data_IF_017296498425
#
_entry.id   IF_017296498425
#
_cell.length_a   1.000
_cell.length_b   1.000
_cell.length_c   1.000
_cell.angle_alpha   90.00
_cell.angle_beta   90.00
_cell.angle_gamma   90.00
#
_symmetry.space_group_name_H-M   'P 1'
#
loop_
_entity.id
_entity.type
_entity.pdbx_description
1 polymer ?
#
# COMPACT_ATOMS: atom_id res chain seq x y z
N UNK A 1 -2.58 -5.51 -20.86
CA UNK A 1 -3.02 -6.21 -20.02
C UNK A 1 -3.14 -4.99 -18.37
N UNK A 2 -4.03 -4.71 -18.19
CA UNK A 2 -4.04 -3.76 -17.17
C UNK A 2 -2.98 -4.52 -15.54
N UNK A 3 -2.20 -4.03 -15.24
CA UNK A 3 -1.59 -4.70 -13.88
C UNK A 3 -2.31 -4.11 -12.38
N UNK A 4 -2.83 -5.09 -11.84
CA UNK A 4 -3.16 -4.77 -10.09
C UNK A 4 -2.39 -4.00 -9.22
N UNK A 5 -2.75 -3.21 -8.70
CA UNK A 5 -1.67 -2.38 -7.74
C UNK A 5 -1.92 -2.35 -6.33
N UNK A 6 -1.50 -2.63 -5.32
CA UNK A 6 -1.59 -2.27 -4.22
C UNK A 6 -0.92 -1.47 -3.47
N UNK A 7 -1.46 -0.93 -2.68
CA UNK A 7 -0.53 0.36 -1.89
C UNK A 7 -1.21 0.17 -0.59
N UNK A 8 -0.23 0.11 0.22
CA UNK A 8 0.13 0.09 2.14
C UNK A 8 0.41 1.08 2.43
N UNK A 9 -0.44 1.92 3.20
CA UNK A 9 0.19 2.91 4.09
C UNK A 9 -0.17 2.89 5.47
N UNK A 10 0.61 2.26 6.60
CA UNK A 10 0.49 2.18 7.80
C UNK A 10 0.74 3.61 8.22
N UNK A 11 -0.01 3.63 9.52
CA UNK A 11 0.13 4.62 9.94
C UNK A 11 -0.53 5.11 11.42
N UNK A 12 -0.29 5.79 12.43
CA UNK A 12 -0.27 5.77 14.20
C UNK A 12 -1.58 5.02 14.82
N UNK A 13 -3.26 4.98 13.64
CA UNK A 13 -3.81 4.68 14.70
C UNK A 13 -4.59 3.49 13.39
N UNK A 14 -4.14 3.55 12.31
CA UNK A 14 -4.47 2.25 11.63
C UNK A 14 -3.67 2.22 9.85
N UNK A 15 -3.94 1.48 9.59
CA UNK A 15 -3.09 1.09 8.07
C UNK A 15 -4.12 0.91 7.20
N UNK A 16 -3.79 1.67 6.37
CA UNK A 16 -4.53 1.80 4.98
C UNK A 16 -4.08 1.27 3.92
N UNK A 17 -5.46 0.35 3.21
CA UNK A 17 -4.94 -0.59 1.56
C UNK A 17 -6.06 -0.01 0.99
N UNK A 18 -5.30 0.17 -0.32
CA UNK A 18 -5.95 0.36 -1.76
C UNK A 18 -5.59 -0.67 -2.94
N UNK A 19 -6.46 -1.64 -3.04
CA UNK A 19 -5.98 -2.36 -4.26
C UNK A 19 -6.65 -1.30 -5.80
N UNK A 20 -5.97 -1.30 -6.75
CA UNK A 20 -6.65 -1.07 -7.74
C UNK A 20 -5.86 -1.76 -8.83
N UNK A 21 -6.69 -1.44 -10.41
CA UNK A 21 -6.53 -2.07 -11.28
C UNK A 21 -7.02 -0.73 -12.74
N UNK A 22 -5.96 -0.43 -13.57
CA UNK A 22 -6.63 0.65 -14.07
C UNK A 22 -7.32 1.51 -14.13
N UNK A 23 -6.53 2.25 -12.54
CA UNK A 23 -7.08 3.19 -11.97
C UNK A 23 -7.79 3.02 -11.06
N UNK A 24 -9.13 2.64 -11.42
CA UNK A 24 -10.63 2.19 -10.74
C UNK A 24 -10.24 1.27 -9.09
N UNK A 25 -10.52 1.67 -8.12
CA UNK A 25 -10.25 0.99 -6.98
C UNK A 25 -11.50 -0.09 -6.98
N UNK A 26 -10.86 -1.74 -6.56
CA UNK A 26 -11.51 -2.67 -6.75
C UNK A 26 -11.75 -2.92 -4.79
N UNK A 27 -10.65 -2.36 -3.85
CA UNK A 27 -10.65 -3.32 -2.85
C UNK A 27 -9.82 -1.76 -1.89
N UNK A 28 -10.99 -1.17 -1.16
CA UNK A 28 -10.20 -0.44 0.13
C UNK A 28 -10.28 -0.86 1.57
N UNK A 29 -9.32 -0.63 1.91
CA UNK A 29 -9.50 -1.38 3.56
C UNK A 29 -9.14 -0.34 4.76
N UNK A 30 -9.08 -0.37 6.11
CA UNK A 30 -8.72 0.65 7.41
C UNK A 30 -9.12 -0.36 8.45
N UNK A 31 -7.34 -1.07 8.54
CA UNK A 31 -6.88 -2.17 9.31
C UNK A 31 -6.56 -1.69 10.50
N UNK A 32 -6.16 -2.15 11.55
CA UNK A 32 -5.61 -1.74 12.79
C UNK A 32 -4.13 -1.35 12.16
N UNK A 33 -3.61 -0.03 13.34
CA UNK A 33 -2.37 -0.11 13.41
C UNK A 33 -1.17 -0.84 12.51
N UNK A 34 -0.58 -1.87 12.88
CA UNK A 34 -0.42 -3.49 13.24
C UNK A 34 -1.27 -4.36 12.34
N UNK A 35 -0.19 -5.19 11.99
CA UNK A 35 -0.98 -6.74 11.79
C UNK A 35 -1.11 -7.40 12.94
N UNK A 36 -1.83 -8.21 13.39
CA UNK A 36 -2.20 -9.32 14.64
C UNK A 36 -1.79 -10.51 14.53
N UNK A 37 -1.09 -10.71 13.33
CA UNK A 37 -0.58 -11.87 12.78
C UNK A 37 1.41 -11.83 11.78
N UNK A 38 1.93 -12.05 11.80
CA UNK A 38 3.04 -11.62 10.98
C UNK A 38 2.59 -12.00 9.34
N UNK A 39 2.58 -12.71 9.13
CA UNK A 39 1.60 -13.21 7.78
C UNK A 39 0.54 -12.52 7.33
N UNK A 40 -0.39 -11.48 8.69
CA UNK A 40 -1.65 -11.33 7.81
C UNK A 40 -1.58 -10.53 6.32
N UNK A 41 -0.67 -9.83 6.50
CA UNK A 41 -0.50 -8.81 5.40
C UNK A 41 0.17 -9.66 3.63
N UNK A 42 0.71 -10.41 4.22
CA UNK A 42 0.74 -11.98 2.98
C UNK A 42 -0.25 -12.33 2.36
N UNK A 43 -1.06 -12.71 3.47
CA UNK A 43 -2.85 -13.58 3.08
C UNK A 43 -3.18 -12.43 2.35
N UNK A 44 -3.44 -11.14 2.81
CA UNK A 44 -4.11 -10.36 2.38
C UNK A 44 -3.71 -10.33 0.71
N UNK A 45 -2.55 -9.86 0.49
CA UNK A 45 -1.88 -9.65 -0.68
C UNK A 45 -2.29 -11.13 -1.83
N UNK A 46 -2.04 -12.12 -1.20
CA UNK A 46 -2.39 -13.29 -1.88
C UNK A 46 -3.95 -13.67 -1.93
N UNK A 47 -4.58 -13.25 -1.11
CA UNK A 47 -5.94 -13.30 -1.34
C UNK A 47 -6.23 -12.58 -2.10
N UNK A 48 -6.33 -10.83 -2.38
CA UNK A 48 -6.59 -9.80 -3.52
C UNK A 48 -6.04 -10.53 -4.75
N UNK A 49 -4.60 -11.34 -4.64
CA UNK A 49 -4.44 -11.96 -6.43
C UNK A 49 -5.11 -12.91 -6.66
N UNK A 50 -5.27 -13.65 -5.72
CA UNK A 50 -6.45 -14.76 -6.31
C UNK A 50 -7.47 -14.86 -6.24
N UNK A 51 -8.68 -13.61 -5.56
CA UNK A 51 -9.90 -12.91 -6.27
C UNK A 51 -9.74 -12.46 -7.85
N UNK A 52 -8.61 -11.79 -8.29
CA UNK A 52 -8.31 -11.15 -9.05
C UNK A 52 -7.68 -12.04 -10.51
N UNK A 53 -7.39 -13.18 -10.23
CA UNK A 53 -6.88 -13.71 -11.16
C UNK A 53 -5.43 -13.19 -11.52
N UNK A 54 -4.43 -12.53 -10.74
CA UNK A 54 -3.66 -11.72 -11.49
C UNK A 54 -2.40 -11.54 -10.10
N UNK A 55 -1.34 -11.22 -10.57
CA UNK A 55 0.05 -10.86 -9.73
C UNK A 55 -0.26 -9.47 -9.45
N UNK A 56 -0.14 -9.40 -8.00
CA UNK A 56 -0.19 -8.40 -7.53
C UNK A 56 1.10 -7.06 -7.20
N UNK A 57 1.11 -6.16 -7.96
CA UNK A 57 2.47 -4.95 -7.81
C UNK A 57 1.99 -4.25 -6.26
N UNK A 58 2.69 -4.53 -5.43
CA UNK A 58 2.33 -3.90 -3.87
C UNK A 58 3.52 -2.67 -3.49
N UNK A 59 3.09 -1.75 -2.99
CA UNK A 59 3.84 -0.64 -2.22
C UNK A 59 3.80 -0.59 -0.91
N UNK A 60 4.63 -0.45 -0.09
CA UNK A 60 4.81 0.01 1.23
C UNK A 60 5.36 1.18 1.48
N UNK A 61 4.25 1.95 2.05
CA UNK A 61 4.46 3.48 2.12
C UNK A 61 5.29 3.72 3.31
N UNK A 62 6.69 4.14 3.74
CA UNK A 62 7.05 4.35 4.44
C UNK A 62 6.75 6.20 5.06
N UNK A 63 6.06 6.37 5.92
CA UNK A 63 5.46 7.81 6.38
C UNK A 63 6.71 8.53 6.47
N UNK A 64 6.67 10.10 6.05
CA UNK A 64 7.94 10.75 6.59
C UNK A 64 8.04 11.45 7.48
N UNK A 65 9.14 11.56 8.03
CA UNK A 65 9.62 12.26 9.57
C UNK A 65 9.02 12.24 11.07
N UNK A 66 8.42 11.56 11.10
CA UNK A 66 8.54 11.04 12.75
C UNK A 66 9.57 9.97 12.85
N UNK A 67 10.20 10.84 13.64
CA UNK A 67 11.68 9.49 13.77
C UNK A 67 11.48 7.93 14.34
N UNK A 68 10.67 7.81 14.27
CA UNK A 68 10.02 6.11 14.31
C UNK A 68 9.32 5.67 12.79
N UNK A 69 9.70 5.85 12.01
CA UNK A 69 8.99 5.94 10.48
C UNK A 69 10.23 4.18 9.40
N UNK A 70 10.72 4.19 10.20
CA UNK A 70 11.10 3.05 9.34
C UNK A 70 12.17 2.01 10.36
N UNK A 71 12.24 2.24 11.74
CA UNK A 71 12.66 1.17 12.62
C UNK A 71 11.67 0.54 13.40
N UNK A 72 10.42 1.17 13.04
CA UNK A 72 9.24 0.41 13.91
C UNK A 72 8.39 -1.00 12.50
N UNK A 73 8.90 -0.44 11.78
CA UNK A 73 8.68 -1.17 10.45
C UNK A 73 9.47 -2.52 9.87
N UNK A 74 9.97 -2.94 11.55
CA UNK A 74 10.63 -4.48 11.51
C UNK A 74 10.16 -5.58 10.65
N UNK A 75 11.20 -6.14 10.11
CA UNK A 75 10.91 -7.03 9.01
C UNK A 75 9.92 -8.35 9.41
N UNK A 76 9.33 -8.29 10.51
CA UNK A 76 8.16 -8.97 10.92
C UNK A 76 6.86 -9.04 10.41
N UNK A 77 6.61 -8.00 10.09
CA UNK A 77 5.15 -7.55 9.04
C UNK A 77 4.80 -8.29 7.88
N UNK A 78 6.20 -8.75 7.05
CA UNK A 78 6.19 -9.57 5.99
C UNK A 78 7.42 -10.52 6.26
N UNK A 79 6.99 -11.97 6.59
CA UNK A 79 7.96 -12.90 6.55
C UNK A 79 9.05 -12.86 5.26
N UNK A 80 8.30 -12.29 3.94
CA UNK A 80 8.88 -12.20 2.46
C UNK A 80 8.08 -11.08 2.16
N UNK A 81 9.49 -10.39 1.40
CA UNK A 81 9.06 -9.49 0.43
C UNK A 81 8.59 -9.94 -1.49
N UNK A 82 8.11 -11.07 -1.56
CA UNK A 82 7.31 -11.22 -2.68
C UNK A 82 7.26 -13.15 -2.99
N UNK A 83 6.36 -13.52 -3.70
CA UNK A 83 6.40 -14.80 -4.14
C UNK A 83 5.53 -14.86 -5.27
N UNK A 84 4.79 -16.16 -5.77
CA UNK A 84 4.06 -16.39 -7.17
C UNK A 84 3.37 -15.44 -7.20
N UNK A 85 2.91 -15.08 -6.21
CA UNK A 85 1.16 -13.68 -6.56
C UNK A 85 1.68 -12.49 -6.19
N UNK A 86 2.66 -12.09 -5.81
CA UNK A 86 2.82 -10.71 -4.89
C UNK A 86 4.25 -10.18 -5.52
N UNK A 87 4.88 -9.13 -5.88
CA UNK A 87 6.14 -8.34 -5.23
C UNK A 87 5.79 -7.02 -4.59
N UNK A 88 6.32 -7.09 -3.59
CA UNK A 88 6.18 -5.80 -2.71
C UNK A 88 7.25 -5.15 -2.87
N UNK A 89 7.30 -3.58 -2.98
CA UNK A 89 8.05 -3.02 -2.87
C UNK A 89 7.91 -1.34 -1.41
N UNK A 90 9.20 -1.02 -1.30
CA UNK A 90 9.26 -0.16 -0.27
C UNK A 90 9.40 1.37 -0.87
N UNK A 91 8.02 2.05 -0.26
CA UNK A 91 8.51 3.67 -1.10
C UNK A 91 8.57 4.48 0.24
N UNK A 92 9.91 5.05 -0.47
CA UNK A 92 9.94 5.81 1.00
C UNK A 92 9.02 7.35 0.26
N UNK A 93 8.11 7.93 0.86
CA UNK A 93 7.43 9.13 1.10
C UNK A 93 8.21 10.71 0.92
N UNK A 94 9.09 10.44 0.30
CA UNK A 94 9.73 11.72 -0.21
C UNK A 94 8.99 12.95 -1.26
N UNK A 95 7.96 13.76 -0.73
CA UNK A 95 7.54 14.47 -2.10
C UNK A 95 5.92 14.54 -2.01
N UNK A 96 5.25 13.21 -1.27
CA UNK A 96 3.26 13.91 -1.71
C UNK A 96 3.05 14.76 -0.83
N UNK A 97 3.12 15.74 -1.62
CA UNK A 97 2.34 17.03 -0.88
C UNK A 97 0.90 16.53 0.04
N UNK A 98 0.59 17.15 1.25
CA UNK A 98 -0.72 17.58 1.71
C UNK A 98 -1.61 18.04 0.89
N UNK A 99 -2.26 17.42 -0.01
CA UNK A 99 -3.55 18.71 -0.99
C UNK A 99 -4.59 17.85 -0.03
N UNK A 100 -5.28 18.63 0.80
CA UNK A 100 -6.55 18.50 0.88
C UNK A 100 -7.93 19.03 0.30
N UNK A 101 -8.65 18.32 0.11
CA UNK A 101 -9.62 18.94 -0.20
C UNK A 101 -11.24 17.65 -0.43
N UNK A 102 -12.43 18.00 0.05
CA UNK A 102 -13.59 17.28 0.08
C UNK A 102 -13.70 16.60 -1.12
N UNK A 103 -14.53 15.24 -1.50
CA UNK A 103 -15.26 14.51 -2.35
C UNK A 103 -16.16 13.57 -1.76
N UNK A 104 -17.39 13.46 -2.65
CA UNK A 104 -18.55 13.01 -1.52
C UNK A 104 -18.39 11.01 -1.80
N UNK A 105 -17.70 10.41 -0.53
CA UNK A 105 -17.53 9.05 0.10
C UNK A 105 -17.44 8.99 1.45
N UNK A 106 -18.39 9.67 2.06
CA UNK A 106 -18.00 9.99 3.50
C UNK A 106 -18.02 8.60 4.40
N UNK A 107 -17.66 7.49 4.11
CA UNK A 107 -17.25 6.72 5.04
C UNK A 107 -16.07 6.13 5.39
N UNK A 108 -15.24 5.87 4.71
CA UNK A 108 -13.82 5.23 4.87
C UNK A 108 -12.74 5.88 4.84
N UNK A 109 -12.90 7.22 5.01
CA UNK A 109 -11.88 8.29 4.81
C UNK A 109 -10.88 8.44 3.69
N UNK A 110 -10.43 9.57 3.45
CA UNK A 110 -9.47 9.59 2.03
C UNK A 110 -8.54 8.97 1.55
N UNK A 111 -8.19 8.44 0.91
CA UNK A 111 -7.85 7.29 -0.20
C UNK A 111 -6.99 7.60 -0.95
N UNK A 112 -7.24 9.08 -1.43
CA UNK A 112 -6.34 10.28 -2.32
C UNK A 112 -4.84 9.71 -2.27
N UNK A 113 -4.45 9.49 -1.03
CA UNK A 113 -2.63 9.89 -1.32
C UNK A 113 -2.41 8.24 -1.66
N UNK A 114 -3.51 7.31 -1.48
CA UNK A 114 -2.82 5.78 -2.10
C UNK A 114 -3.41 5.64 -3.72
N UNK A 115 -4.44 7.01 -4.09
CA UNK A 115 -4.38 7.20 -5.56
C UNK A 115 -3.40 7.29 -6.39
N UNK A 116 -2.67 8.50 -5.47
CA UNK A 116 -1.75 9.25 -6.24
C UNK A 116 -0.63 8.28 -5.84
N UNK A 117 -0.52 7.41 -5.09
CA UNK A 117 0.77 6.54 -5.06
C UNK A 117 0.38 5.36 -6.37
N UNK A 118 -0.48 4.45 -6.56
CA UNK A 118 -0.75 3.62 -7.59
C UNK A 118 -0.98 4.34 -8.64
N UNK A 119 -1.56 5.82 -8.85
CA UNK A 119 -1.07 6.24 -10.32
C UNK A 119 0.42 6.58 -10.03
N UNK A 120 1.12 6.81 -9.48
CA UNK A 120 2.83 7.39 -9.53
C UNK A 120 3.71 5.57 -9.73
N UNK A 121 3.07 4.37 -9.13
CA UNK A 121 3.72 3.36 -9.18
C UNK A 121 3.06 3.04 -10.88
N UNK A 122 2.13 2.94 -11.31
CA UNK A 122 1.99 2.98 -12.88
C UNK A 122 2.35 3.56 -13.72
N UNK A 123 2.68 4.94 -13.73
CA UNK A 123 3.78 5.88 -14.43
C UNK A 123 4.94 5.64 -14.17
N UNK A 124 5.60 4.39 -13.86
CA UNK A 124 7.26 4.44 -13.07
C UNK A 124 7.82 5.48 -12.49
N UNK A 125 7.03 5.84 -12.12
CA UNK A 125 7.38 7.70 -10.80
C UNK A 125 8.04 7.63 -9.60
N UNK A 126 7.97 5.83 -9.24
CA UNK A 126 8.39 5.16 -7.67
C UNK A 126 10.07 5.13 -7.75
N UNK A 127 10.50 5.72 -7.13
CA UNK A 127 12.04 5.54 -6.98
C UNK A 127 12.03 4.35 -5.64
N UNK A 128 12.36 3.40 -6.55
CA UNK A 128 12.57 2.13 -5.78
C UNK A 128 13.90 2.08 -5.03
N UNK A 129 13.80 1.60 -3.57
CA UNK A 129 14.72 1.39 -2.66
C UNK A 129 15.55 0.12 -3.05
N UNK A 130 16.76 0.39 -3.12
CA UNK A 130 17.80 -0.51 -3.67
C UNK A 130 18.86 -0.84 -2.44
N UNK A 131 18.23 -1.65 -1.85
CA UNK A 131 19.28 -2.15 -0.63
C UNK A 131 20.43 -2.32 -1.33
#
# INVERSE_FOLDING_TARGET
>A
MSKLQVVIKPGASRTRVLAAEAGEAVLKARLLPSPAHPRAMQWLLEAVALWQGQHVDAALCAGGRDRWSLSLFEADWFADFGGALYTLQLLESEGVRRGGLKDELSGMGDCRELKQLVRAMRDGRVRRHSG
#
